data_IF_270592909674
#
_entry.id   IF_270592909674
#
_cell.length_a   1.000
_cell.length_b   1.000
_cell.length_c   1.000
_cell.angle_alpha   90.00
_cell.angle_beta   90.00
_cell.angle_gamma   90.00
#
_symmetry.space_group_name_H-M   'P 1'
#
loop_
_entity.id
_entity.type
_entity.pdbx_description
1 polymer ?
#
# COMPACT_ATOMS: atom_id res chain seq x y z
N UNK A 1 0.54 -39.05 7.97
CA UNK A 1 0.37 -39.87 6.88
C UNK A 1 0.01 -38.24 5.95
N UNK A 2 0.66 -38.11 5.23
CA UNK A 2 -0.13 -36.82 4.08
C UNK A 2 -1.26 -37.60 3.05
N UNK A 3 -2.10 -36.75 3.74
CA UNK A 3 -3.75 -36.81 3.31
C UNK A 3 -3.26 -35.55 1.73
N UNK A 4 -3.14 -36.71 0.50
CA UNK A 4 -2.90 -36.05 -0.74
C UNK A 4 -4.22 -34.89 -1.15
N UNK A 5 -3.66 -33.92 -0.85
CA UNK A 5 -4.82 -32.43 -1.00
C UNK A 5 -4.84 -32.41 -2.65
N UNK A 6 -3.94 -32.47 -3.58
CA UNK A 6 -4.04 -32.42 -4.79
C UNK A 6 -4.60 -33.26 -5.46
N UNK A 7 -5.28 -34.72 -4.86
CA UNK A 7 -6.11 -35.70 -5.53
C UNK A 7 -7.76 -35.20 -5.35
N UNK A 8 -7.80 -34.40 -4.79
CA UNK A 8 -9.43 -33.97 -4.10
C UNK A 8 -10.06 -33.33 -5.45
N UNK A 9 -10.89 -33.88 -5.99
CA UNK A 9 -12.29 -33.51 -6.62
C UNK A 9 -12.44 -32.26 -6.50
N UNK A 10 -12.71 -31.44 -7.64
CA UNK A 10 -12.69 -29.60 -7.34
C UNK A 10 -14.26 -29.36 -7.03
N UNK A 11 -15.38 -30.57 -7.55
CA UNK A 11 -16.73 -30.62 -6.92
C UNK A 11 -16.32 -30.60 -5.07
N UNK A 12 -15.65 -31.55 -4.72
CA UNK A 12 -15.43 -31.72 -3.36
C UNK A 12 -14.87 -30.44 -2.65
N UNK A 13 -13.62 -29.73 -3.30
CA UNK A 13 -12.94 -28.76 -2.65
C UNK A 13 -14.24 -27.50 -2.69
N UNK A 14 -15.19 -27.52 -4.13
CA UNK A 14 -16.02 -26.43 -3.67
C UNK A 14 -17.28 -26.63 -2.72
N UNK A 15 -17.60 -28.17 -2.69
CA UNK A 15 -18.45 -28.37 -1.38
C UNK A 15 -17.77 -28.12 0.05
N UNK A 16 -16.69 -28.28 -0.05
CA UNK A 16 -16.17 -27.51 1.36
C UNK A 16 -16.11 -26.19 1.69
N UNK A 17 -15.56 -25.77 0.52
CA UNK A 17 -15.79 -24.34 0.36
C UNK A 17 -17.25 -23.58 0.86
N UNK A 18 -18.14 -24.74 0.19
CA UNK A 18 -19.40 -23.86 0.40
C UNK A 18 -19.75 -24.17 2.51
N UNK A 19 -18.99 -24.96 2.72
CA UNK A 19 -19.47 -25.58 3.70
C UNK A 19 -18.88 -24.76 5.10
N UNK A 20 -17.55 -24.15 5.05
CA UNK A 20 -17.11 -23.27 5.43
C UNK A 20 -17.37 -22.03 5.52
N UNK A 21 -17.56 -21.19 4.33
CA UNK A 21 -18.36 -20.04 3.91
C UNK A 21 -19.66 -19.81 4.25
N UNK A 22 -20.31 -20.68 4.02
CA UNK A 22 -21.62 -20.80 4.30
C UNK A 22 -22.24 -20.33 2.51
N UNK A 23 -23.64 -20.19 2.78
CA UNK A 23 -24.51 -20.03 1.94
C UNK A 23 -24.33 -18.79 0.85
N UNK A 24 -24.88 -17.62 1.80
CA UNK A 24 -24.86 -16.06 1.39
C UNK A 24 -23.43 -15.92 0.57
N UNK A 25 -22.26 -16.06 1.43
CA UNK A 25 -20.97 -15.73 0.96
C UNK A 25 -20.56 -16.62 -0.18
N UNK A 26 -20.59 -17.61 -0.15
CA UNK A 26 -20.58 -18.71 -1.45
C UNK A 26 -21.11 -18.34 -2.88
N UNK A 27 -22.31 -18.09 -2.73
CA UNK A 27 -23.18 -17.38 -3.83
C UNK A 27 -22.73 -16.18 -4.36
N UNK A 28 -22.12 -15.29 -3.29
CA UNK A 28 -21.67 -13.95 -4.35
C UNK A 28 -20.62 -14.06 -4.89
N UNK A 29 -19.67 -15.50 -4.06
CA UNK A 29 -18.44 -15.87 -4.54
C UNK A 29 -18.18 -16.61 -5.67
N UNK A 30 -19.59 -17.86 -6.24
CA UNK A 30 -19.46 -18.51 -7.32
C UNK A 30 -20.23 -18.01 -8.93
N UNK A 31 -19.53 -16.77 -8.63
CA UNK A 31 -20.28 -16.18 -10.04
C UNK A 31 -20.05 -16.75 -11.20
N UNK A 32 -20.56 -17.40 -12.41
CA UNK A 32 -20.89 -17.71 -13.28
C UNK A 32 -21.36 -19.23 -13.81
N UNK A 33 -21.46 -19.98 -11.89
CA UNK A 33 -21.77 -21.26 -11.76
C UNK A 33 -23.38 -21.49 -12.59
N UNK A 34 -23.61 -22.40 -12.92
CA UNK A 34 -25.01 -22.63 -13.26
C UNK A 34 -26.16 -23.46 -11.77
N UNK A 35 -27.13 -23.08 -12.31
CA UNK A 35 -27.55 -23.53 -10.92
C UNK A 35 -27.84 -24.93 -10.73
N UNK A 36 -27.47 -25.66 -11.95
CA UNK A 36 -27.34 -27.29 -11.60
C UNK A 36 -25.86 -27.78 -10.86
N UNK A 37 -24.86 -26.84 -11.42
CA UNK A 37 -23.77 -27.40 -10.87
C UNK A 37 -23.62 -26.51 -9.26
N UNK A 38 -24.40 -25.47 -8.75
CA UNK A 38 -24.66 -24.86 -7.45
C UNK A 38 -25.19 -26.03 -6.21
N UNK A 39 -26.51 -26.94 -7.41
CA UNK A 39 -27.43 -28.05 -6.53
C UNK A 39 -26.81 -28.82 -6.43
N UNK A 40 -25.56 -28.98 -7.46
CA UNK A 40 -24.47 -30.55 -6.90
C UNK A 40 -23.50 -30.28 -5.69
N UNK A 41 -22.91 -28.91 -5.88
CA UNK A 41 -21.93 -28.86 -4.87
C UNK A 41 -22.99 -28.46 -3.49
N UNK A 42 -24.23 -28.17 -3.12
CA UNK A 42 -24.89 -28.38 -1.85
C UNK A 42 -25.44 -29.69 -1.63
N UNK A 43 -25.65 -30.19 -2.78
CA UNK A 43 -25.39 -31.73 -2.18
C UNK A 43 -24.36 -32.26 -1.60
N UNK A 44 -23.35 -32.00 -2.36
CA UNK A 44 -21.90 -33.05 -1.96
C UNK A 44 -21.51 -32.10 -0.47
N UNK A 45 -21.47 -31.07 -0.63
CA UNK A 45 -21.58 -30.22 0.86
C UNK A 45 -22.07 -31.20 1.82
N UNK A 46 -23.71 -31.58 1.80
CA UNK A 46 -24.21 -31.80 2.73
C UNK A 46 -23.44 -34.06 2.90
N UNK A 47 -23.11 -34.31 1.93
CA UNK A 47 -22.81 -35.66 2.02
C UNK A 47 -20.80 -35.70 2.64
N UNK A 48 -20.24 -34.36 2.99
CA UNK A 48 -18.88 -34.42 2.98
C UNK A 48 -18.99 -34.05 4.72
N UNK A 49 -19.01 -35.30 5.51
CA UNK A 49 -18.89 -35.03 6.86
C UNK A 49 -17.57 -35.07 7.54
N UNK A 50 -17.67 -34.51 8.89
CA UNK A 50 -16.04 -34.81 9.55
C UNK A 50 -15.05 -34.39 8.92
N UNK A 51 -14.88 -33.72 7.78
CA UNK A 51 -13.56 -32.96 7.23
C UNK A 51 -12.57 -32.39 7.76
N UNK A 52 -11.53 -32.26 8.25
CA UNK A 52 -10.13 -32.08 9.35
C UNK A 52 -10.33 -30.69 8.70
N UNK A 53 -10.23 -29.98 10.28
CA UNK A 53 -9.64 -28.59 10.31
C UNK A 53 -8.47 -28.36 9.18
N UNK A 54 -7.10 -28.63 8.74
CA UNK A 54 -6.47 -28.60 8.07
C UNK A 54 -6.74 -28.56 6.65
N UNK A 55 -7.78 -29.79 6.73
CA UNK A 55 -8.45 -29.75 5.33
C UNK A 55 -9.05 -28.52 4.57
N UNK A 56 -10.17 -28.02 5.92
CA UNK A 56 -10.50 -26.48 5.07
C UNK A 56 -9.89 -25.37 5.11
N UNK A 57 -8.46 -25.72 5.44
CA UNK A 57 -8.12 -24.58 5.79
C UNK A 57 -6.80 -24.22 4.85
N UNK A 58 -6.60 -25.06 4.56
CA UNK A 58 -5.62 -25.37 2.95
C UNK A 58 -6.53 -25.21 2.18
N UNK A 59 -7.87 -25.59 1.92
CA UNK A 59 -8.59 -25.35 0.95
C UNK A 59 -8.94 -23.83 0.46
N UNK A 60 -9.43 -23.46 1.92
CA UNK A 60 -9.92 -22.17 1.65
C UNK A 60 -8.19 -20.95 1.72
N UNK A 61 -7.42 -21.45 1.71
CA UNK A 61 -6.06 -20.23 1.32
C UNK A 61 -5.89 -20.87 0.06
N UNK A 62 -6.51 -22.05 -0.55
CA UNK A 62 -6.00 -22.29 -1.90
C UNK A 62 -7.01 -21.45 -3.11
N UNK A 63 -8.45 -21.46 -2.60
CA UNK A 63 -9.09 -20.72 -3.46
C UNK A 63 -9.24 -19.24 -3.24
N UNK A 64 -9.00 -18.62 -2.05
CA UNK A 64 -8.32 -17.42 -2.04
C UNK A 64 -6.73 -16.62 -3.25
N UNK A 65 -5.86 -17.76 -2.82
CA UNK A 65 -4.73 -17.57 -3.61
C UNK A 65 -5.32 -17.72 -5.34
N UNK A 66 -6.27 -18.26 -6.00
CA UNK A 66 -6.71 -18.80 -7.25
C UNK A 66 -7.37 -17.15 -7.36
N UNK A 67 -8.59 -16.94 -6.85
CA UNK A 67 -9.37 -15.71 -6.48
C UNK A 67 -8.56 -14.62 -6.92
N UNK A 68 -7.03 -14.69 -6.31
CA UNK A 68 -6.92 -13.36 -6.53
C UNK A 68 -5.83 -13.26 -7.43
N UNK A 69 -5.07 -14.54 -7.81
CA UNK A 69 -4.10 -15.14 -9.18
C UNK A 69 -5.23 -14.28 -10.46
N UNK A 70 -6.40 -15.00 -10.57
CA UNK A 70 -7.36 -14.41 -11.59
C UNK A 70 -7.55 -12.94 -11.66
N UNK A 71 -8.27 -12.13 -10.68
CA UNK A 71 -7.92 -10.69 -10.60
C UNK A 71 -6.50 -10.14 -11.10
N UNK A 72 -5.46 -11.01 -10.60
CA UNK A 72 -4.15 -10.25 -11.01
C UNK A 72 -3.83 -10.56 -12.79
N UNK A 73 -4.43 -11.89 -13.33
CA UNK A 73 -4.01 -11.96 -14.80
C UNK A 73 -4.94 -10.45 -15.83
N UNK A 74 -5.47 -10.27 -15.05
CA UNK A 74 -5.87 -9.05 -15.81
C UNK A 74 -5.43 -7.63 -15.50
N UNK A 75 -4.68 -7.77 -14.68
CA UNK A 75 -3.34 -6.40 -14.58
C UNK A 75 -2.47 -6.54 -15.23
N UNK A 76 -2.09 -5.72 -16.63
CA UNK A 76 -1.45 -5.97 -17.44
C UNK A 76 -0.14 -6.41 -17.09
N UNK A 77 0.64 -7.65 -17.29
CA UNK A 77 2.11 -7.51 -16.68
C UNK A 77 3.13 -6.79 -16.80
N UNK A 78 2.79 -5.64 -18.09
CA UNK A 78 3.81 -4.74 -18.33
C UNK A 78 3.53 -3.61 -18.03
N UNK A 79 2.29 -3.40 -16.62
CA UNK A 79 2.75 -2.43 -15.95
C UNK A 79 2.69 -2.33 -14.34
N UNK A 80 3.72 -1.38 -14.13
CA UNK A 80 4.65 -1.72 -12.94
C UNK A 80 3.42 -0.92 -12.19
N UNK A 81 3.31 -1.97 -11.10
CA UNK A 81 2.20 -2.17 -9.55
C UNK A 81 1.83 -0.84 -9.35
N UNK A 82 3.53 0.10 -8.92
CA UNK A 82 3.64 1.65 -8.49
C UNK A 82 3.69 2.70 -9.43
N UNK A 83 3.00 2.70 -10.65
CA UNK A 83 3.90 3.57 -11.80
C UNK A 83 2.91 4.96 -11.21
N UNK A 84 1.74 4.78 -10.47
CA UNK A 84 1.38 6.05 -10.14
C UNK A 84 2.25 6.80 -9.59
N UNK A 85 3.11 6.43 -8.56
CA UNK A 85 4.20 7.44 -7.61
C UNK A 85 4.91 7.90 -8.56
N UNK A 86 4.98 7.76 -10.12
CA UNK A 86 5.74 8.53 -10.98
C UNK A 86 5.09 9.70 -11.00
N UNK A 87 3.52 9.67 -11.03
CA UNK A 87 3.05 11.68 -11.13
C UNK A 87 2.92 11.67 -9.67
N UNK A 88 3.50 11.58 -9.00
CA UNK A 88 2.99 12.16 -7.29
C UNK A 88 4.33 12.63 -7.48
N UNK A 89 4.18 14.32 -6.83
CA UNK A 89 5.51 15.04 -6.26
C UNK A 89 6.09 14.56 -5.20
N UNK A 90 7.39 15.40 -4.58
CA UNK A 90 7.57 14.62 -3.29
C UNK A 90 6.74 14.89 -1.99
N UNK A 91 6.05 15.86 -1.82
CA UNK A 91 5.49 16.38 -0.78
C UNK A 91 4.00 15.30 -0.73
N UNK A 92 3.19 15.22 -2.21
CA UNK A 92 2.32 13.71 -2.45
C UNK A 92 2.76 12.56 -1.45
N UNK A 93 4.01 12.29 -2.41
CA UNK A 93 4.38 10.76 -1.82
C UNK A 93 4.93 11.08 -0.82
N UNK A 94 5.15 11.88 0.15
CA UNK A 94 5.43 11.65 1.90
C UNK A 94 4.09 11.68 2.35
N UNK A 95 2.97 12.80 1.99
CA UNK A 95 1.99 12.61 3.41
C UNK A 95 0.79 11.09 2.63
N UNK A 96 0.86 10.87 1.78
CA UNK A 96 0.92 9.36 0.75
C UNK A 96 1.54 8.15 1.77
N UNK A 97 2.57 8.42 1.95
CA UNK A 97 2.67 7.19 2.82
C UNK A 97 3.50 7.42 4.63
N UNK A 98 3.14 8.71 5.14
CA UNK A 98 3.55 9.56 6.27
C UNK A 98 3.23 8.72 7.34
N UNK A 99 1.55 7.90 6.88
CA UNK A 99 0.62 7.63 8.12
C UNK A 99 0.71 6.09 7.86
N UNK A 100 1.86 5.65 7.12
CA UNK A 100 1.48 4.00 6.63
C UNK A 100 2.63 3.00 7.97
N UNK A 101 2.42 1.83 7.76
CA UNK A 101 3.34 0.99 8.49
C UNK A 101 4.55 0.94 7.91
N UNK A 102 5.86 1.06 8.69
CA UNK A 102 7.27 1.05 8.07
C UNK A 102 7.34 0.22 7.15
N UNK A 103 6.77 -1.24 7.20
CA UNK A 103 6.75 -2.13 5.73
C UNK A 103 6.22 -1.21 4.23
N UNK A 104 4.70 -1.05 4.51
CA UNK A 104 4.25 -0.46 3.69
C UNK A 104 5.32 0.96 2.81
N UNK A 105 5.70 1.57 3.74
CA UNK A 105 6.35 2.94 3.45
C UNK A 105 7.85 2.18 3.02
N UNK A 106 8.55 1.65 3.46
CA UNK A 106 9.81 0.76 2.75
C UNK A 106 9.26 0.24 0.98
N UNK A 107 8.12 -1.11 1.12
CA UNK A 107 7.98 -1.05 0.00
C UNK A 107 7.65 0.37 -0.93
N UNK A 108 6.69 1.24 -0.83
CA UNK A 108 6.45 2.32 -1.62
C UNK A 108 7.94 2.91 -2.00
N UNK A 109 8.24 3.29 -1.22
CA UNK A 109 9.86 3.91 -1.47
C UNK A 109 11.35 3.18 -2.35
N UNK A 110 10.99 1.67 -2.01
CA UNK A 110 11.37 1.17 -3.27
C UNK A 110 11.74 1.42 -4.68
N UNK A 111 10.17 1.55 -4.92
CA UNK A 111 9.44 2.18 -6.16
C UNK A 111 10.23 2.87 -6.94
N UNK A 112 10.77 4.18 -5.97
CA UNK A 112 11.53 5.17 -6.25
C UNK A 112 12.58 5.34 -6.50
N UNK A 113 13.27 6.42 -7.38
CA UNK A 113 14.99 6.55 -7.89
C UNK A 113 16.05 6.55 -6.49
N UNK A 114 16.88 6.10 -6.23
CA UNK A 114 18.06 6.55 -5.53
C UNK A 114 17.55 7.72 -4.73
N UNK A 115 18.30 8.67 -5.62
CA UNK A 115 17.67 10.20 -5.14
C UNK A 115 16.84 10.57 -4.60
N UNK A 116 15.22 9.91 -5.18
CA UNK A 116 14.24 10.63 -4.70
C UNK A 116 14.00 9.56 -2.94
N UNK A 117 13.99 8.52 -3.32
CA UNK A 117 14.13 7.62 -1.85
C UNK A 117 14.68 8.18 -0.38
N UNK A 118 16.16 8.67 -0.93
CA UNK A 118 17.12 9.12 0.04
C UNK A 118 16.00 10.46 0.52
N UNK A 119 15.77 11.37 -0.66
CA UNK A 119 15.30 12.60 0.01
C UNK A 119 14.27 12.24 0.92
N UNK A 120 13.36 11.23 0.44
CA UNK A 120 12.07 11.18 1.24
C UNK A 120 12.09 10.63 2.71
N UNK A 121 12.91 9.63 2.76
CA UNK A 121 13.32 8.58 3.83
C UNK A 121 14.07 9.53 4.91
N UNK A 122 15.07 11.14 4.69
CA UNK A 122 15.62 11.79 4.93
C UNK A 122 14.27 12.86 5.87
N UNK A 123 12.93 12.55 5.91
CA UNK A 123 12.29 13.23 6.31
C UNK A 123 11.62 12.72 7.49
N UNK A 124 12.15 11.68 7.87
CA UNK A 124 11.53 10.82 9.00
C UNK A 124 12.44 11.27 10.07
N UNK A 125 11.86 10.93 10.98
CA UNK A 125 12.75 11.12 12.42
C UNK A 125 13.77 9.72 12.18
N UNK A 126 14.48 9.79 13.43
CA UNK A 126 15.48 8.46 13.83
C UNK A 126 14.97 7.36 13.39
N UNK A 127 14.20 7.36 14.52
CA UNK A 127 13.05 5.71 14.93
C UNK A 127 12.72 5.21 14.06
N UNK A 128 11.58 6.48 12.98
CA UNK A 128 10.68 5.50 11.83
C UNK A 128 11.63 5.27 11.26
N UNK A 129 12.63 6.28 10.50
CA UNK A 129 13.60 5.72 9.60
C UNK A 129 14.30 4.34 9.73
N UNK A 130 15.15 4.23 11.01
CA UNK A 130 15.53 3.12 11.35
C UNK A 130 14.96 1.67 10.97
N UNK A 131 13.14 1.84 11.81
CA UNK A 131 12.70 1.04 10.84
C UNK A 131 11.92 0.35 10.08
N UNK A 132 12.34 2.05 9.00
CA UNK A 132 11.76 1.67 7.38
C UNK A 132 12.87 0.99 6.70
N UNK A 133 14.39 0.74 7.19
CA UNK A 133 15.51 1.09 6.74
C UNK A 133 15.83 -0.95 6.88
N UNK A 134 15.15 -1.21 8.34
CA UNK A 134 15.26 -2.70 8.51
C UNK A 134 14.33 -3.63 7.10
N UNK A 135 13.36 -3.10 7.05
CA UNK A 135 11.78 -3.92 6.09
C UNK A 135 12.54 -3.34 5.14
N UNK A 136 13.49 -2.87 4.09
CA UNK A 136 14.26 -3.07 3.18
C UNK A 136 14.67 -4.12 2.91
N UNK A 137 15.75 -4.96 4.09
CA UNK A 137 16.11 -6.06 3.56
C UNK A 137 15.02 -7.41 3.90
N UNK A 138 14.08 -7.26 4.14
CA UNK A 138 12.75 -7.76 4.48
C UNK A 138 11.72 -8.35 3.33
N UNK A 139 12.04 -7.23 2.44
CA UNK A 139 10.61 -7.21 1.55
C UNK A 139 10.62 -8.29 0.24
N UNK A 140 11.98 -8.91 0.57
CA UNK A 140 11.68 -10.32 -0.79
C UNK A 140 10.76 -11.39 -0.04
N UNK A 141 10.28 -11.12 1.02
CA UNK A 141 9.43 -12.57 1.77
C UNK A 141 7.96 -12.03 2.02
N UNK A 142 7.64 -10.82 1.33
CA UNK A 142 6.28 -9.86 1.18
C UNK A 142 5.20 -11.00 -0.06
N UNK A 143 4.33 -11.56 0.17
CA UNK A 143 4.11 -12.56 -1.01
C UNK A 143 3.32 -11.16 -1.88
N UNK A 144 3.41 -11.70 -3.06
CA UNK A 144 3.12 -10.95 -4.56
C UNK A 144 1.46 -10.30 -3.96
N UNK A 145 0.65 -11.64 -3.25
CA UNK A 145 -0.93 -10.64 -3.11
C UNK A 145 -0.64 -9.55 -2.56
N UNK A 146 0.33 -9.48 -1.33
CA UNK A 146 0.23 -8.05 -0.06
C UNK A 146 0.72 -7.10 -0.93
N UNK A 147 1.88 -6.95 -2.00
CA UNK A 147 2.73 -6.41 -2.84
C UNK A 147 1.39 -5.27 -3.76
N UNK A 148 0.72 -6.30 -4.18
CA UNK A 148 -0.39 -5.76 -5.23
C UNK A 148 -1.46 -4.95 -4.48
N UNK A 149 -2.03 -5.45 -3.27
CA UNK A 149 -3.20 -5.28 -2.56
C UNK A 149 -3.09 -3.67 -1.99
N UNK A 150 -1.59 -3.71 -1.82
CA UNK A 150 -0.99 -1.94 -1.34
C UNK A 150 -0.85 -1.12 -1.70
N UNK A 151 -0.35 -1.97 -3.36
CA UNK A 151 -0.10 -1.24 -4.29
C UNK A 151 -1.83 -0.34 -4.76
N UNK A 152 -2.42 -0.88 -4.81
CA UNK A 152 -4.26 -1.01 -4.98
C UNK A 152 -4.56 0.21 -3.90
N UNK A 153 -4.19 -0.26 -2.84
CA UNK A 153 -4.89 0.76 -1.73
C UNK A 153 -4.36 2.45 -1.69
N UNK A 154 -2.85 2.16 -1.93
CA UNK A 154 -1.94 3.22 -2.31
C UNK A 154 -2.45 4.14 -3.28
N UNK A 155 -2.55 3.92 -4.11
CA UNK A 155 -3.27 4.29 -5.57
C UNK A 155 -5.01 4.35 -5.18
N UNK A 156 -5.40 4.27 -4.64
CA UNK A 156 -6.57 4.58 -4.44
C UNK A 156 -6.68 6.14 -3.30
N UNK A 157 -5.78 5.82 -2.67
CA UNK A 157 -5.61 6.94 -1.12
C UNK A 157 -4.77 7.80 -2.13
N UNK A 158 -4.21 7.95 -3.40
CA UNK A 158 -4.02 9.52 -4.30
C UNK A 158 -5.22 10.28 -5.15
N UNK A 159 -6.05 9.77 -5.01
CA UNK A 159 -7.29 10.41 -5.33
C UNK A 159 -7.92 11.40 -4.34
N UNK A 160 -7.52 11.06 -3.21
CA UNK A 160 -7.47 12.00 -1.96
C UNK A 160 -6.87 13.08 -1.42
N UNK A 161 -5.16 13.08 -2.24
CA UNK A 161 -4.33 14.20 -1.92
C UNK A 161 -4.23 15.46 -2.66
N UNK A 162 -4.71 16.38 -1.89
CA UNK A 162 -4.66 17.68 -2.42
C UNK A 162 -3.39 17.85 -3.31
N UNK A 163 -4.38 18.69 -4.27
CA UNK A 163 -3.55 19.02 -5.38
C UNK A 163 -2.14 20.00 -5.24
N UNK A 164 -1.64 19.69 -6.31
CA UNK A 164 -0.36 20.53 -6.44
C UNK A 164 -0.33 22.09 -5.87
N UNK A 165 -1.47 22.68 -6.31
CA UNK A 165 -1.64 24.23 -5.72
C UNK A 165 -1.81 24.60 -4.70
N UNK A 166 -2.35 23.44 -3.94
CA UNK A 166 -2.81 23.97 -2.61
C UNK A 166 -1.89 23.66 -1.46
N UNK A 167 -1.23 23.13 -1.36
CA UNK A 167 -0.11 22.56 0.05
C UNK A 167 1.22 22.77 -0.22
N UNK A 168 1.45 23.75 0.00
CA UNK A 168 3.00 24.15 0.06
C UNK A 168 3.38 24.51 1.70
N UNK A 169 4.02 23.46 2.29
CA UNK A 169 4.23 23.89 3.81
C UNK A 169 4.99 25.05 4.33
N UNK A 170 4.75 26.19 3.84
CA UNK A 170 5.67 27.12 4.41
C UNK A 170 7.39 27.12 3.76
N UNK A 171 7.97 27.19 4.71
CA UNK A 171 10.04 27.05 4.43
C UNK A 171 10.40 28.45 3.89
N UNK A 172 11.75 28.59 4.11
CA UNK A 172 12.42 29.44 3.80
C UNK A 172 12.05 30.23 2.40
N UNK A 173 12.15 29.90 1.37
CA UNK A 173 11.22 30.69 0.26
C UNK A 173 10.22 31.09 0.52
N UNK A 174 8.76 31.14 1.72
CA UNK A 174 7.80 31.63 2.17
C UNK A 174 8.11 32.75 2.85
N UNK A 175 8.95 32.64 3.65
CA UNK A 175 9.87 33.91 4.50
C UNK A 175 10.34 34.70 3.43
N UNK A 176 11.50 34.08 2.98
CA UNK A 176 11.56 35.46 2.21
C UNK A 176 10.87 36.10 1.18
N UNK A 177 9.72 35.42 1.02
CA UNK A 177 8.50 35.99 0.32
C UNK A 177 7.55 36.73 1.15
N UNK A 178 7.80 36.65 2.04
CA UNK A 178 6.81 37.55 3.01
C UNK A 178 7.47 38.86 3.43
N UNK A 179 9.60 38.49 4.01
CA UNK A 179 9.95 39.54 4.08
C UNK A 179 10.48 40.46 3.28
N UNK A 180 10.03 40.22 2.15
CA UNK A 180 9.92 40.94 0.71
C UNK A 180 8.83 42.03 -0.16
N UNK A 181 7.69 41.73 1.11
CA UNK A 181 6.69 42.52 1.24
C UNK A 181 6.73 43.15 2.64
N UNK A 182 7.38 43.51 3.47
CA UNK A 182 7.18 44.15 4.70
C UNK A 182 7.89 45.45 4.35
N UNK A 183 8.29 46.10 5.53
CA UNK A 183 9.14 47.27 5.74
C UNK A 183 10.61 47.14 5.77
N UNK A 184 11.49 47.55 5.29
CA UNK A 184 12.69 47.60 5.14
C UNK A 184 13.53 47.38 6.52
N UNK A 185 12.94 48.30 7.36
CA UNK A 185 13.13 47.69 9.06
C UNK A 185 12.30 46.64 9.29
N UNK A 186 11.19 46.28 9.78
CA UNK A 186 10.87 45.25 9.96
C UNK A 186 11.77 43.78 9.64
N UNK A 187 11.49 44.04 8.18
CA UNK A 187 12.48 42.76 7.25
C UNK A 187 13.81 42.53 8.04
N UNK A 188 14.48 43.86 8.41
CA UNK A 188 15.68 43.32 8.81
C UNK A 188 15.88 43.13 10.19
N UNK A 189 14.76 43.37 11.34
CA UNK A 189 14.62 43.17 12.70
C UNK A 189 14.48 41.59 12.36
N UNK A 190 13.38 41.03 11.76
CA UNK A 190 13.04 39.29 11.84
C UNK A 190 14.25 38.83 11.30
N UNK A 191 15.22 39.28 10.17
CA UNK A 191 15.73 39.08 9.51
C UNK A 191 17.11 38.55 10.82
N UNK A 192 17.31 39.18 11.77
CA UNK A 192 18.47 39.57 12.50
C UNK A 192 18.05 38.68 13.78
N UNK A 193 16.84 37.73 14.16
CA UNK A 193 16.08 37.22 15.15
C UNK A 193 16.56 35.98 15.04
N UNK A 194 16.18 35.48 12.86
CA UNK A 194 16.20 34.50 12.66
C UNK A 194 17.67 34.11 12.63
N UNK A 195 18.53 34.75 12.45
CA UNK A 195 19.79 34.83 12.31
C UNK A 195 20.50 34.15 13.52
N UNK A 196 20.02 34.83 15.01
CA UNK A 196 20.33 34.31 16.02
C UNK A 196 19.76 33.18 16.51
N UNK A 197 18.04 32.68 16.36
CA UNK A 197 17.41 31.30 16.60
C UNK A 197 17.67 30.33 15.54
N UNK A 198 18.05 30.37 14.58
CA UNK A 198 18.32 29.09 13.20
C UNK A 198 19.52 29.70 12.51
N UNK A 199 20.53 29.35 12.74
CA UNK A 199 21.67 30.13 11.53
C UNK A 199 21.57 29.67 10.07
N UNK A 200 21.22 28.26 10.13
CA UNK A 200 20.44 27.38 8.78
C UNK A 200 19.45 27.79 8.45
N UNK A 201 18.37 27.69 9.02
CA UNK A 201 17.41 28.67 8.03
C UNK A 201 17.71 29.69 7.87
N UNK A 202 18.45 31.08 8.43
CA UNK A 202 19.04 31.85 7.79
C UNK A 202 19.60 32.18 6.64
N UNK A 203 20.68 31.18 6.60
CA UNK A 203 21.35 30.85 5.47
C UNK A 203 20.73 30.31 4.52
N UNK A 204 19.38 29.30 4.61
CA UNK A 204 18.03 29.19 3.25
C UNK A 204 17.47 30.24 3.37
N UNK A 205 17.14 31.13 3.83
CA UNK A 205 16.09 32.51 3.39
C UNK A 205 17.00 33.22 2.69
N UNK A 206 18.21 33.62 2.66
CA UNK A 206 18.80 34.23 1.88
C UNK A 206 19.53 34.37 0.60
N UNK A 207 19.10 32.62 0.25
CA UNK A 207 19.14 32.15 -1.01
C UNK A 207 18.13 32.30 -1.79
N UNK A 208 16.98 32.68 -1.15
CA UNK A 208 15.52 33.25 -1.89
C UNK A 208 15.56 35.20 -2.19
#
# INVERSE_FOLDING_TARGET
MANNLDELPGLDKAAILFQVLGESLSLSMFQGISESDLLRIRVRSKELINVPFEVKQTIVEEFYFKMMTQKYRQVDKSKKLFAFLDDLNDEQIYYLISTESSRIIALALDQLSEARKFKILNRFDSAAKHNIIIEFAELNDIPLEAVVNTAQELKKKTSFIPGPKEFTRGGAKSIAGILNQMSMDDSEQYLQQIEIDDPELFAKVKKY
#
